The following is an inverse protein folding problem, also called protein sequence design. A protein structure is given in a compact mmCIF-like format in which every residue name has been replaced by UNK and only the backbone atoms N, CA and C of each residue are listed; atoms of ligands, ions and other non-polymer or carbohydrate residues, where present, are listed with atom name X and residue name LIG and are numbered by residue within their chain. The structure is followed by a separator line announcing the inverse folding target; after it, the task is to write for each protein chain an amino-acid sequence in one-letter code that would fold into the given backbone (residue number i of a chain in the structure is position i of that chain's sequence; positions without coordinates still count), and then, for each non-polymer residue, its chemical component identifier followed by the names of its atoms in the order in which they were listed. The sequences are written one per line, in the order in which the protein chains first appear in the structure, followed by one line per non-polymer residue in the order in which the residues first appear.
data_IF_887378721712
#
_entry.id   IF_887378721712
#
_cell.length_a   1.000
_cell.length_b   1.000
_cell.length_c   1.000
_cell.angle_alpha   90.00
_cell.angle_beta   90.00
_cell.angle_gamma   90.00
#
_symmetry.space_group_name_H-M   'P 1'
#
loop_
_entity.id
_entity.type
_entity.pdbx_description
1 polymer ?
#
# COMPACT_ATOMS: atom_id res chain seq x y z
N UNK A 1 23.14 15.20 -24.21
CA UNK A 1 22.86 14.09 -24.59
C UNK A 1 23.96 12.88 -23.47
N UNK A 2 25.34 13.25 -23.40
CA UNK A 2 26.64 12.44 -23.38
C UNK A 2 26.26 11.88 -22.40
N UNK A 3 26.36 12.92 -20.97
CA UNK A 3 26.71 12.92 -19.62
C UNK A 3 25.53 12.00 -19.51
N UNK A 4 24.27 11.34 -19.46
CA UNK A 4 23.19 10.71 -19.06
C UNK A 4 23.93 9.27 -19.43
N UNK A 5 24.20 8.41 -20.09
CA UNK A 5 24.95 7.31 -20.82
C UNK A 5 25.61 7.31 -19.17
N UNK A 6 27.11 7.93 -18.83
CA UNK A 6 28.18 7.64 -17.87
C UNK A 6 27.02 7.10 -16.64
N UNK A 7 26.26 6.80 -16.37
CA UNK A 7 25.31 6.96 -15.01
C UNK A 7 24.82 5.17 -15.18
N UNK A 8 24.59 4.77 -16.28
CA UNK A 8 23.72 3.27 -16.57
C UNK A 8 25.08 2.39 -16.40
N UNK A 9 26.15 3.35 -16.95
CA UNK A 9 27.58 1.93 -17.19
C UNK A 9 28.32 2.02 -15.68
N UNK A 10 28.40 2.58 -14.72
CA UNK A 10 28.77 2.54 -13.46
C UNK A 10 28.03 1.80 -12.73
N UNK A 11 26.34 1.74 -13.06
CA UNK A 11 26.13 0.58 -12.13
C UNK A 11 25.92 -1.12 -12.40
N UNK A 12 26.34 -0.44 -13.91
CA UNK A 12 27.12 -2.23 -14.29
C UNK A 12 27.97 -2.86 -14.34
N UNK A 13 28.43 -1.80 -14.31
CA UNK A 13 30.41 -2.15 -13.51
C UNK A 13 30.38 -2.35 -11.87
N UNK A 14 29.62 -1.91 -11.52
CA UNK A 14 29.31 -2.31 -9.75
C UNK A 14 28.93 -3.93 -9.51
N UNK A 15 27.48 -3.97 -10.70
CA UNK A 15 27.26 -5.70 -10.42
C UNK A 15 28.82 -6.31 -10.96
N UNK A 16 29.24 -6.05 -12.35
CA UNK A 16 30.20 -6.62 -12.78
C UNK A 16 31.81 -6.84 -11.61
N UNK A 17 31.58 -5.43 -11.32
CA UNK A 17 32.77 -5.68 -10.19
C UNK A 17 33.10 -6.43 -8.83
N UNK A 18 31.78 -7.30 -8.38
CA UNK A 18 30.87 -7.81 -7.42
C UNK A 18 31.32 -9.34 -7.63
N UNK A 19 31.43 -9.80 -9.00
CA UNK A 19 31.88 -10.45 -9.51
C UNK A 19 33.54 -11.17 -10.02
N UNK A 20 34.07 -10.39 -9.71
CA UNK A 20 35.48 -10.65 -9.39
C UNK A 20 36.04 -10.88 -7.89
N UNK A 21 35.71 -10.28 -7.11
CA UNK A 21 36.01 -10.41 -5.89
C UNK A 21 36.46 -11.88 -5.68
N UNK A 22 37.96 -12.29 -4.81
CA UNK A 22 37.72 -13.60 -4.40
C UNK A 22 36.52 -14.07 -3.34
N UNK A 23 36.07 -15.19 -3.47
CA UNK A 23 34.93 -15.34 -2.51
C UNK A 23 34.72 -15.29 -1.53
N UNK A 24 34.98 -13.91 -0.99
CA UNK A 24 34.51 -14.04 0.80
C UNK A 24 33.37 -14.69 0.73
N UNK A 25 33.63 -16.61 0.90
CA UNK A 25 32.37 -17.13 0.64
C UNK A 25 30.58 -17.04 1.42
N UNK A 26 30.01 -16.33 0.69
CA UNK A 26 28.43 -16.14 0.90
C UNK A 26 28.61 -17.18 0.25
N UNK A 27 27.92 -18.00 1.21
CA UNK A 27 27.31 -19.59 1.31
C UNK A 27 26.09 -19.50 0.31
N UNK A 28 25.20 -18.49 0.26
CA UNK A 28 24.25 -18.37 -0.19
C UNK A 28 23.74 -17.18 -0.96
N UNK A 29 23.48 -16.75 -2.33
CA UNK A 29 23.34 -15.67 -2.58
C UNK A 29 21.64 -15.59 -3.17
N UNK A 30 20.98 -15.48 -3.12
CA UNK A 30 19.25 -15.21 -3.87
C UNK A 30 19.28 -13.78 -4.14
N UNK A 31 18.91 -14.33 -5.33
CA UNK A 31 18.54 -12.68 -6.44
C UNK A 31 17.30 -12.90 -7.01
N UNK A 32 16.24 -12.31 -6.65
CA UNK A 32 14.30 -12.45 -6.99
C UNK A 32 14.62 -10.90 -7.70
N UNK A 33 14.21 -11.13 -9.03
CA UNK A 33 13.91 -9.80 -10.34
C UNK A 33 12.51 -9.56 -10.83
N UNK A 34 11.69 -8.50 -10.63
CA UNK A 34 10.74 -8.31 -11.54
C UNK A 34 10.55 -6.61 -12.33
N UNK A 35 10.55 -7.46 -13.17
CA UNK A 35 10.41 -6.69 -14.38
C UNK A 35 8.88 -6.40 -14.91
N UNK A 36 8.43 -5.38 -14.84
CA UNK A 36 7.25 -4.46 -15.56
C UNK A 36 7.07 -3.59 -16.14
N UNK A 37 6.29 -3.88 -17.53
CA UNK A 37 6.02 -2.33 -18.45
C UNK A 37 4.39 -2.71 -18.78
N UNK A 38 4.37 -1.49 -18.82
CA UNK A 38 2.85 -1.32 -18.97
C UNK A 38 2.50 -0.02 -19.97
N UNK A 39 1.19 -0.33 -20.31
CA UNK A 39 0.85 0.73 -21.82
C UNK A 39 -0.62 1.44 -21.38
N UNK A 40 -0.13 2.79 -20.90
CA UNK A 40 -1.17 3.54 -20.86
C UNK A 40 -1.92 4.35 -21.77
N UNK A 41 -3.14 4.08 -22.33
CA UNK A 41 -3.24 5.09 -23.18
C UNK A 41 -5.27 5.76 -23.10
N UNK A 42 -4.95 6.89 -22.79
CA UNK A 42 -6.32 7.48 -22.86
C UNK A 42 -6.16 8.87 -23.64
N UNK A 43 -7.14 9.38 -23.70
CA UNK A 43 -7.57 10.84 -24.21
C UNK A 43 -7.33 11.93 -22.60
N UNK A 44 -6.46 12.85 -22.67
CA UNK A 44 -6.30 13.86 -21.76
C UNK A 44 -7.19 14.86 -21.97
N UNK A 45 -7.79 15.37 -20.33
CA UNK A 45 -9.00 16.27 -20.22
C UNK A 45 -7.72 17.60 -19.59
N UNK A 46 -7.81 18.48 -20.26
CA UNK A 46 -7.37 20.15 -19.45
C UNK A 46 -8.74 21.20 -19.35
N UNK A 47 -8.60 21.34 -18.25
CA UNK A 47 -9.59 22.59 -18.26
C UNK A 47 -8.99 24.11 -18.68
N UNK A 48 -9.32 24.59 -19.55
CA UNK A 48 -9.14 25.46 -20.34
C UNK A 48 -10.19 27.03 -19.51
N UNK A 49 -9.38 27.63 -18.89
CA UNK A 49 -9.90 28.99 -17.75
C UNK A 49 -10.39 30.20 -18.44
N UNK A 50 -9.48 30.10 -20.03
CA UNK A 50 -9.57 30.89 -21.11
C UNK A 50 -11.07 31.17 -21.69
N UNK A 51 -11.42 29.58 -21.79
CA UNK A 51 -12.34 29.93 -22.43
C UNK A 51 -14.28 30.99 -22.61
N UNK A 52 -14.26 30.53 -20.61
CA UNK A 52 -15.26 31.54 -20.55
C UNK A 52 -14.55 31.62 -19.00
N UNK A 53 -14.86 32.98 -18.71
CA UNK A 53 -14.63 33.67 -17.08
C UNK A 53 -15.71 32.65 -16.16
N UNK A 54 -16.52 33.01 -16.45
CA UNK A 54 -17.32 31.92 -14.94
C UNK A 54 -17.47 30.61 -15.23
N UNK A 55 -17.35 29.93 -16.50
CA UNK A 55 -17.99 28.45 -16.48
C UNK A 55 -16.51 27.55 -16.72
N UNK A 56 -15.27 28.23 -17.21
CA UNK A 56 -14.67 26.97 -17.83
C UNK A 56 -15.06 26.19 -18.43
N UNK A 57 -14.26 25.76 -19.26
CA UNK A 57 -14.64 24.74 -20.18
C UNK A 57 -13.74 23.52 -20.12
N UNK A 58 -13.94 22.10 -20.18
CA UNK A 58 -13.01 20.98 -20.35
C UNK A 58 -12.73 20.96 -22.00
N UNK A 59 -11.72 20.49 -22.29
CA UNK A 59 -11.06 20.69 -23.54
C UNK A 59 -10.78 19.18 -23.62
N UNK A 60 -10.71 18.36 -24.43
CA UNK A 60 -10.14 17.08 -24.90
C UNK A 60 -9.31 17.03 -25.55
N UNK A 61 -7.70 16.84 -25.14
CA UNK A 61 -6.52 16.74 -25.85
C UNK A 61 -6.32 15.53 -26.70
N UNK A 62 -5.39 15.65 -27.80
CA UNK A 62 -5.45 14.30 -28.58
C UNK A 62 -5.22 12.74 -27.74
N UNK A 63 -5.60 11.73 -28.34
CA UNK A 63 -5.14 11.01 -28.01
C UNK A 63 -3.44 10.50 -27.22
N UNK A 64 -3.23 10.19 -26.11
CA UNK A 64 -1.76 10.15 -26.10
C UNK A 64 -1.51 8.78 -25.31
N UNK A 65 -0.34 8.42 -25.16
CA UNK A 65 -0.15 7.29 -24.33
C UNK A 65 1.62 7.36 -23.66
N UNK A 66 1.45 6.87 -22.76
CA UNK A 66 2.73 5.94 -21.95
C UNK A 66 3.17 5.00 -21.55
N UNK A 67 4.14 4.13 -21.94
CA UNK A 67 4.94 3.12 -21.50
C UNK A 67 5.56 3.41 -20.28
N UNK A 68 5.18 3.25 -18.98
CA UNK A 68 5.99 2.91 -17.75
C UNK A 68 6.87 1.92 -18.28
N UNK A 69 8.01 1.55 -17.11
CA UNK A 69 8.84 0.48 -17.25
C UNK A 69 9.60 0.49 -16.17
N UNK A 70 9.54 -0.85 -15.00
CA UNK A 70 10.10 -0.97 -13.84
C UNK A 70 10.76 -2.16 -13.59
N UNK A 71 11.60 -1.49 -12.86
CA UNK A 71 12.87 -3.30 -12.53
C UNK A 71 13.06 -3.09 -10.98
N UNK A 72 12.50 -4.10 -10.65
CA UNK A 72 12.91 -4.42 -9.00
C UNK A 72 14.08 -5.53 -9.04
N UNK A 73 14.79 -5.27 -8.59
CA UNK A 73 16.21 -6.25 -8.25
C UNK A 73 15.85 -6.66 -6.82
N UNK A 74 15.38 -7.33 -5.97
CA UNK A 74 15.48 -8.16 -4.51
C UNK A 74 16.89 -9.15 -4.13
N UNK A 75 18.11 -8.79 -3.34
CA UNK A 75 19.24 -9.59 -3.05
C UNK A 75 18.97 -9.68 -1.81
N UNK A 76 19.41 -11.51 -1.54
CA UNK A 76 19.23 -11.88 -0.33
C UNK A 76 20.43 -12.50 -0.27
N UNK A 77 21.78 -11.96 0.66
CA UNK A 77 22.92 -13.18 1.14
C UNK A 77 23.20 -13.31 2.68
N UNK A 78 23.40 -14.24 2.54
CA UNK A 78 23.48 -15.21 4.03
C UNK A 78 25.01 -16.08 4.01
N UNK A 79 25.20 -16.79 5.24
CA UNK A 79 26.39 -17.71 4.98
C UNK A 79 28.08 -16.36 5.22
N UNK A 80 27.84 -15.20 5.44
CA UNK A 80 28.76 -14.43 5.40
C UNK A 80 30.07 -13.96 6.17
N UNK A 81 30.08 -15.69 6.26
CA UNK A 81 31.37 -15.64 7.55
C UNK A 81 31.25 -15.69 8.52
N UNK A 82 30.30 -14.68 8.68
CA UNK A 82 29.30 -14.67 10.66
C UNK A 82 27.90 -15.27 11.00
N UNK A 83 28.20 -16.38 11.76
CA UNK A 83 26.56 -17.42 11.55
C UNK A 83 25.54 -15.80 12.26
N UNK A 84 24.50 -16.19 11.40
CA UNK A 84 23.34 -15.37 11.57
C UNK A 84 23.62 -14.07 10.83
N UNK A 85 24.48 -13.63 10.09
CA UNK A 85 24.70 -12.03 9.09
C UNK A 85 24.14 -12.52 7.99
N UNK A 86 23.06 -12.05 7.64
CA UNK A 86 22.51 -11.88 6.34
C UNK A 86 22.97 -10.31 5.56
N UNK A 87 22.56 -10.31 4.71
CA UNK A 87 22.77 -8.86 3.46
C UNK A 87 21.01 -8.73 2.75
N UNK A 88 20.87 -7.68 3.03
CA UNK A 88 19.35 -7.26 1.92
C UNK A 88 19.43 -5.81 1.30
N UNK A 89 19.37 -6.26 -0.25
CA UNK A 89 18.72 -5.10 -0.90
C UNK A 89 17.46 -4.98 -1.73
N UNK A 90 16.51 -3.45 -2.11
CA UNK A 90 15.62 -3.32 -2.97
C UNK A 90 15.95 -2.68 -3.52
N UNK A 91 16.43 -2.63 -4.87
CA UNK A 91 16.38 -1.60 -5.50
C UNK A 91 15.68 -1.69 -6.98
N UNK A 92 15.01 -0.36 -7.34
CA UNK A 92 13.90 -0.44 -8.11
C UNK A 92 14.50 1.01 -9.27
N UNK A 93 14.77 0.79 -10.22
CA UNK A 93 14.97 1.61 -11.65
C UNK A 93 13.38 1.70 -12.33
N UNK A 94 13.06 3.15 -12.70
CA UNK A 94 11.75 3.61 -13.23
C UNK A 94 12.62 3.93 -14.73
N UNK A 95 11.76 3.76 -15.67
CA UNK A 95 11.94 4.45 -17.10
C UNK A 95 10.61 4.74 -17.45
N UNK A 96 10.13 5.87 -18.20
CA UNK A 96 8.82 6.00 -19.15
C UNK A 96 8.99 6.19 -20.48
N UNK A 97 8.18 5.90 -21.59
CA UNK A 97 8.32 6.13 -22.92
C UNK A 97 6.63 7.07 -22.93
N UNK A 98 6.96 7.94 -23.85
CA UNK A 98 5.49 8.58 -24.14
C UNK A 98 5.03 10.02 -23.71
N UNK A 99 3.59 10.44 -23.58
CA UNK A 99 3.24 11.70 -22.74
C UNK A 99 3.46 11.59 -21.43
N UNK A 100 3.88 13.30 -20.79
CA UNK A 100 4.06 13.05 -19.20
C UNK A 100 2.33 13.45 -19.09
N UNK A 101 1.60 14.19 -20.06
CA UNK A 101 0.51 14.43 -19.22
C UNK A 101 -0.23 12.52 -19.21
N UNK A 102 0.04 11.95 -18.98
CA UNK A 102 -0.75 10.56 -19.20
C UNK A 102 0.22 9.88 -17.96
N UNK A 103 1.40 10.00 -17.72
CA UNK A 103 2.41 9.32 -16.67
C UNK A 103 3.26 10.57 -16.58
N UNK A 104 2.58 11.68 -15.26
CA UNK A 104 3.40 12.55 -14.95
C UNK A 104 5.16 12.78 -14.43
N UNK A 105 4.92 11.23 -13.94
CA UNK A 105 6.41 10.70 -13.47
C UNK A 105 7.23 9.63 -14.38
N UNK A 106 7.80 10.65 -15.70
CA UNK A 106 8.26 9.97 -16.89
C UNK A 106 9.56 9.56 -16.67
N UNK A 107 10.10 10.49 -15.51
CA UNK A 107 12.08 10.80 -15.31
C UNK A 107 12.42 9.62 -14.66
N UNK A 108 13.33 9.05 -15.57
CA UNK A 108 14.50 7.95 -15.42
C UNK A 108 14.57 7.69 -13.78
N UNK A 109 14.64 7.04 -12.85
CA UNK A 109 15.08 7.29 -11.83
C UNK A 109 15.21 5.79 -10.85
N UNK A 110 16.19 5.68 -9.95
CA UNK A 110 17.20 4.58 -9.45
C UNK A 110 16.88 4.54 -8.28
N UNK A 111 16.64 4.20 -7.48
CA UNK A 111 16.32 4.27 -5.73
C UNK A 111 16.61 2.79 -5.47
N UNK A 112 16.84 2.80 -3.93
CA UNK A 112 17.50 1.82 -2.81
C UNK A 112 15.96 1.96 -2.14
N UNK A 113 15.30 0.73 -1.92
CA UNK A 113 13.66 0.73 -1.43
C UNK A 113 14.31 0.51 -0.11
N UNK A 114 14.98 -0.72 0.29
CA UNK A 114 15.76 -0.67 1.11
C UNK A 114 17.42 -1.27 0.85
N UNK A 115 18.58 -1.39 1.75
CA UNK A 115 19.76 -1.83 1.71
C UNK A 115 20.46 -2.45 2.68
N UNK A 116 20.32 -3.69 3.92
CA UNK A 116 20.80 -3.24 5.13
C UNK A 116 21.60 -4.73 5.44
N UNK A 117 22.44 -4.49 5.83
CA UNK A 117 22.71 -5.58 7.12
C UNK A 117 22.16 -6.17 8.18
N UNK A 118 21.83 -7.37 8.67
CA UNK A 118 21.40 -7.84 9.67
C UNK A 118 22.02 -9.27 10.40
N UNK A 119 22.40 -8.53 11.60
CA UNK A 119 22.43 -9.98 12.70
C UNK A 119 21.59 -10.16 13.43
N UNK A 120 21.00 -11.83 13.13
CA UNK A 120 20.03 -12.25 13.89
C UNK A 120 20.97 -13.56 14.92
N UNK A 121 20.46 -13.18 16.05
CA UNK A 121 21.08 -14.10 16.84
C UNK A 121 19.45 -14.46 17.78
N UNK A 122 19.74 -15.57 18.61
CA UNK A 122 18.51 -16.29 19.35
C UNK A 122 18.25 -15.11 20.42
N UNK A 123 18.19 -14.27 21.09
CA UNK A 123 18.60 -13.17 21.83
C UNK A 123 18.21 -11.69 20.93
N UNK A 124 19.07 -11.62 20.13
CA UNK A 124 19.44 -10.39 19.78
C UNK A 124 19.02 -10.25 18.19
N UNK A 125 18.67 -8.78 17.82
CA UNK A 125 18.58 -8.70 16.08
C UNK A 125 19.54 -7.58 16.13
N UNK A 126 20.70 -7.12 15.28
CA UNK A 126 20.95 -5.91 15.18
C UNK A 126 20.76 -5.82 13.36
N UNK A 127 19.95 -4.45 12.64
CA UNK A 127 20.12 -3.81 11.41
C UNK A 127 20.49 -3.01 11.43
N UNK A 128 21.79 -2.82 10.01
CA UNK A 128 21.96 -1.25 10.41
C UNK A 128 22.16 -1.33 8.33
N UNK A 129 21.71 -0.35 8.34
CA UNK A 129 21.48 0.46 6.52
C UNK A 129 19.84 1.23 6.33
N UNK A 130 19.07 0.99 5.37
CA UNK A 130 18.46 1.77 4.71
C UNK A 130 17.34 0.57 4.83
N UNK A 131 16.20 0.87 5.81
CA UNK A 131 15.50 0.06 6.12
C UNK A 131 13.92 0.68 6.49
N UNK A 132 13.04 -0.26 6.12
CA UNK A 132 11.77 -0.32 6.13
C UNK A 132 10.78 -0.49 7.52
N UNK A 133 9.65 -0.07 8.16
CA UNK A 133 9.40 0.09 9.32
C UNK A 133 7.58 -0.10 9.59
N UNK A 134 6.87 -1.10 9.40
CA UNK A 134 5.21 -0.60 9.69
C UNK A 134 5.06 -0.92 11.32
N UNK A 135 4.30 -0.02 11.62
CA UNK A 135 3.70 -0.43 13.01
C UNK A 135 2.27 0.11 12.90
N UNK A 136 1.46 0.74 14.21
CA UNK A 136 0.13 0.94 14.46
C UNK A 136 0.57 2.43 14.42
N UNK A 137 1.41 3.29 13.97
CA UNK A 137 2.08 4.23 13.91
C UNK A 137 2.30 4.76 12.52
N UNK A 138 2.29 3.72 11.61
CA UNK A 138 1.87 3.69 9.74
C UNK A 138 3.20 3.06 9.40
N UNK A 139 3.87 3.55 8.08
CA UNK A 139 4.89 3.28 7.30
C UNK A 139 5.48 3.97 8.14
N UNK A 140 7.26 3.68 7.62
CA UNK A 140 8.57 4.52 8.04
C UNK A 140 9.77 4.00 7.45
N UNK A 141 10.28 4.71 6.42
CA UNK A 141 11.75 4.59 5.81
C UNK A 141 12.63 5.02 6.01
N UNK A 142 13.91 4.69 6.94
CA UNK A 142 14.97 5.31 7.57
C UNK A 142 16.57 4.83 7.03
N UNK A 143 17.17 5.54 7.15
CA UNK A 143 18.99 5.21 7.25
C UNK A 143 19.51 4.68 8.58
N UNK A 144 19.71 3.85 9.01
CA UNK A 144 20.02 3.98 10.59
C UNK A 144 20.22 2.27 10.90
N UNK A 145 20.17 2.90 12.43
CA UNK A 145 20.50 1.18 13.27
C UNK A 145 18.93 1.05 14.03
N UNK A 146 18.65 -0.62 13.92
CA UNK A 146 17.50 -1.39 14.96
C UNK A 146 18.58 -2.24 15.53
N UNK A 147 17.93 -1.84 16.76
CA UNK A 147 18.57 -3.05 17.87
C UNK A 147 17.08 -3.92 18.50
N UNK A 148 16.89 -5.16 18.60
CA UNK A 148 16.11 -5.97 19.56
C UNK A 148 16.61 -6.46 19.88
N UNK A 149 16.07 -6.79 21.24
CA UNK A 149 16.19 -7.70 22.60
C UNK A 149 15.09 -8.29 22.94
N UNK A 150 15.67 -10.14 22.67
CA UNK A 150 14.35 -11.22 23.25
C UNK A 150 14.83 -11.84 24.46
N UNK A 151 14.28 -11.35 25.72
CA UNK A 151 15.00 -11.91 26.68
C UNK A 151 14.13 -13.14 27.22
N UNK A 152 13.05 -13.22 26.83
CA UNK A 152 11.98 -14.14 26.54
C UNK A 152 11.64 -14.43 25.12
N UNK A 153 10.95 -15.65 24.95
CA UNK A 153 10.51 -16.23 23.77
C UNK A 153 9.01 -15.62 23.27
N UNK A 154 8.39 -14.51 24.64
CA UNK A 154 6.99 -14.05 24.78
C UNK A 154 7.28 -12.46 24.84
N UNK A 155 8.72 -12.18 24.65
CA UNK A 155 9.28 -10.73 24.67
C UNK A 155 10.30 -10.46 24.18
N UNK A 156 9.95 -9.28 23.41
CA UNK A 156 10.81 -8.23 22.34
C UNK A 156 10.66 -7.05 22.60
N UNK A 157 12.05 -6.59 22.89
CA UNK A 157 12.38 -5.20 22.96
C UNK A 157 12.94 -4.27 21.61
N UNK A 158 12.69 -3.54 20.96
CA UNK A 158 13.34 -2.80 20.06
C UNK A 158 13.43 -1.89 20.16
N UNK A 159 14.44 -1.09 19.35
CA UNK A 159 14.63 0.46 19.22
C UNK A 159 15.85 0.38 18.13
N UNK A 160 15.13 2.11 17.57
CA UNK A 160 15.51 2.23 16.53
C UNK A 160 15.56 3.42 16.00
N UNK A 161 16.81 4.13 15.29
CA UNK A 161 16.52 5.73 14.74
C UNK A 161 17.96 5.70 13.44
N UNK A 162 17.77 6.83 13.26
CA UNK A 162 18.70 6.96 11.48
C UNK A 162 17.51 8.55 11.04
N UNK A 163 18.25 9.04 10.13
CA UNK A 163 17.64 9.76 9.38
C UNK A 163 16.59 9.09 8.45
N UNK A 164 15.00 9.97 8.64
CA UNK A 164 13.89 9.77 8.37
C UNK A 164 13.79 10.08 6.66
N UNK A 165 13.40 9.25 5.70
CA UNK A 165 13.43 9.03 4.39
C UNK A 165 12.19 8.99 4.06
N UNK A 166 11.01 8.53 4.42
CA UNK A 166 9.88 8.23 3.68
C UNK A 166 8.92 8.13 4.56
N UNK A 167 7.56 8.64 4.71
CA UNK A 167 6.44 8.01 5.62
C UNK A 167 5.52 7.98 4.54
N UNK A 168 4.58 6.92 4.45
CA UNK A 168 3.35 6.64 3.64
C UNK A 168 2.20 6.22 5.22
N UNK A 169 1.15 7.28 5.29
CA UNK A 169 0.79 7.06 6.62
C UNK A 169 -0.18 5.56 6.54
N UNK A 170 -0.53 5.09 5.55
CA UNK A 170 -1.35 3.90 5.57
C UNK A 170 -1.68 2.59 4.68
N UNK A 171 -0.06 3.16 3.81
CA UNK A 171 -0.33 2.13 2.11
C UNK A 171 1.17 1.62 2.12
N UNK A 172 1.22 0.54 1.83
CA UNK A 172 2.70 -0.59 1.28
C UNK A 172 3.41 0.49 0.17
N UNK A 173 4.75 0.34 -0.02
CA UNK A 173 5.65 1.02 -0.87
C UNK A 173 4.83 0.47 -2.23
N UNK A 174 4.29 -0.61 -2.47
CA UNK A 174 3.47 -0.94 -4.14
C UNK A 174 2.73 -0.03 -4.20
N UNK A 175 2.24 1.24 -3.63
CA UNK A 175 1.30 2.39 -4.35
C UNK A 175 2.07 3.17 -5.12
N UNK A 176 1.61 3.15 -6.58
CA UNK A 176 2.25 4.28 -7.35
C UNK A 176 1.37 5.56 -7.06
N UNK A 177 0.42 6.13 -6.23
CA UNK A 177 -0.03 6.95 -5.13
C UNK A 177 0.95 7.72 -4.64
N UNK A 178 1.50 7.10 -3.67
CA UNK A 178 2.63 7.55 -2.88
C UNK A 178 3.97 8.61 -3.63
N UNK A 179 4.20 7.55 -4.99
CA UNK A 179 5.03 8.15 -5.77
C UNK A 179 4.70 9.23 -6.52
N UNK A 180 3.36 9.78 -6.77
CA UNK A 180 3.19 10.62 -7.71
C UNK A 180 3.28 12.06 -6.53
N UNK A 181 3.40 11.54 -5.58
CA UNK A 181 2.92 12.96 -4.16
C UNK A 181 4.77 13.17 -3.77
N UNK A 182 5.62 12.47 -4.21
CA UNK A 182 7.08 12.49 -4.19
C UNK A 182 8.03 13.90 -4.60
N UNK A 183 7.24 14.23 -5.50
CA UNK A 183 8.25 15.81 -6.22
C UNK A 183 7.35 16.92 -5.01
N UNK A 184 6.13 16.37 -3.90
CA UNK A 184 5.53 17.54 -3.76
C UNK A 184 5.48 17.81 -2.09
N UNK A 185 6.72 16.35 -1.61
CA UNK A 185 7.34 16.25 -0.14
C UNK A 185 8.59 17.78 -0.57
N UNK A 186 8.33 18.31 1.12
CA UNK A 186 9.50 19.06 1.54
C UNK A 186 10.66 18.82 1.57
N UNK A 187 12.05 19.03 0.99
CA UNK A 187 13.03 18.21 1.35
C UNK A 187 13.83 18.37 2.78
N UNK A 188 12.95 18.15 3.90
CA UNK A 188 13.16 17.78 5.40
C UNK A 188 13.68 17.12 5.52
N UNK A 189 15.40 17.03 5.62
CA UNK A 189 16.44 16.19 6.34
C UNK A 189 15.20 15.98 8.39
N UNK A 190 15.36 15.25 8.26
CA UNK A 190 14.60 14.58 10.00
C UNK A 190 15.37 13.28 10.30
N UNK A 191 15.64 13.44 11.95
CA UNK A 191 16.58 12.30 12.31
C UNK A 191 14.98 11.61 12.87
N UNK A 192 14.57 10.63 12.73
CA UNK A 192 13.34 9.32 13.71
C UNK A 192 14.54 8.60 14.50
N UNK A 193 13.84 8.82 15.98
CA UNK A 193 14.39 7.90 17.05
C UNK A 193 12.28 7.10 17.61
N UNK A 194 12.85 6.13 17.98
CA UNK A 194 11.52 5.19 18.28
C UNK A 194 11.86 4.15 18.92
N UNK A 195 10.80 3.57 19.52
CA UNK A 195 11.00 2.20 20.43
C UNK A 195 9.71 1.33 20.57
N UNK A 196 9.88 0.03 20.31
CA UNK A 196 8.76 -0.41 21.07
C UNK A 196 8.76 -1.76 21.76
N UNK A 197 7.54 -2.34 22.13
CA UNK A 197 7.53 -3.64 23.09
C UNK A 197 6.59 -4.50 22.73
N UNK A 198 6.88 -6.04 22.50
CA UNK A 198 5.83 -6.08 21.86
C UNK A 198 5.79 -8.17 22.77
N UNK A 199 4.97 -7.98 23.17
CA UNK A 199 4.20 -9.26 24.40
C UNK A 199 3.76 -10.22 23.91
N UNK A 200 3.82 -11.61 24.02
CA UNK A 200 2.53 -12.98 23.54
C UNK A 200 2.47 -13.64 25.15
N UNK A 201 2.17 -13.48 26.12
CA UNK A 201 2.06 -14.29 27.45
C UNK A 201 1.16 -15.13 26.99
N UNK A 202 0.54 -15.54 26.43
CA UNK A 202 0.15 -17.11 25.76
C UNK A 202 0.02 -16.99 24.09
N UNK A 203 -0.21 -18.20 23.73
CA UNK A 203 -0.74 -18.54 22.14
C UNK A 203 -1.96 -17.51 21.69
N UNK A 204 -2.68 -17.45 22.51
CA UNK A 204 -3.70 -16.63 22.17
C UNK A 204 -3.85 -14.66 22.18
N UNK A 205 -2.62 -14.70 23.27
CA UNK A 205 -2.86 -13.21 23.62
C UNK A 205 -1.26 -12.50 22.51
N UNK A 206 -1.47 -11.31 22.28
CA UNK A 206 -0.23 -10.65 21.65
C UNK A 206 -1.32 -8.98 21.65
N UNK A 207 0.34 -8.51 22.36
CA UNK A 207 0.40 -6.95 22.40
C UNK A 207 1.63 -6.52 22.06
N UNK A 208 1.36 -5.09 21.75
CA UNK A 208 2.68 -4.43 21.18
C UNK A 208 2.63 -2.88 21.51
N UNK A 209 2.93 -2.29 21.55
CA UNK A 209 3.71 -0.71 21.79
C UNK A 209 4.63 -0.22 21.37
N UNK A 210 4.18 1.23 20.64
CA UNK A 210 5.16 1.65 20.03
C UNK A 210 5.55 3.41 19.90
N UNK A 211 6.33 3.84 20.30
CA UNK A 211 6.82 5.18 20.74
C UNK A 211 7.77 5.79 19.83
N UNK A 212 7.47 6.45 18.76
CA UNK A 212 8.70 7.61 18.11
C UNK A 212 7.94 8.47 18.09
N UNK A 213 9.46 9.50 17.90
CA UNK A 213 10.01 10.71 17.97
C UNK A 213 10.22 11.21 16.61
N UNK A 214 10.13 12.22 15.91
CA UNK A 214 10.85 12.95 14.58
C UNK A 214 11.11 14.53 15.15
N UNK A 215 12.40 14.73 14.89
CA UNK A 215 13.11 16.23 14.69
C UNK A 215 13.64 16.75 13.99
N UNK A 216 13.76 17.94 13.55
CA UNK A 216 14.58 18.45 12.22
C UNK A 216 15.83 18.21 12.04
N UNK A 217 16.52 17.65 11.36
CA UNK A 217 18.19 17.91 11.49
C UNK A 217 18.59 19.11 11.54
N UNK A 218 18.03 20.21 10.66
CA UNK A 218 18.52 21.01 10.85
C UNK A 218 18.51 22.04 12.24
N UNK A 219 17.28 21.59 12.77
CA UNK A 219 16.52 22.69 13.50
C UNK A 219 16.08 21.63 14.96
N UNK A 220 16.17 22.17 15.91
CA UNK A 220 15.55 21.75 17.22
C UNK A 220 14.12 21.66 17.32
N UNK A 221 13.17 21.31 15.60
CA UNK A 221 12.20 21.29 15.78
C UNK A 221 11.43 20.34 16.02
N UNK A 222 10.41 20.09 16.59
CA UNK A 222 9.55 18.54 16.90
C UNK A 222 8.73 18.53 15.38
N UNK A 223 8.89 17.66 15.04
CA UNK A 223 8.41 17.23 13.44
C UNK A 223 7.03 16.73 13.86
N UNK A 224 7.23 15.48 14.38
CA UNK A 224 5.82 14.06 15.15
C UNK A 224 6.70 13.66 16.32
N UNK A 225 5.59 13.56 17.64
CA UNK A 225 6.16 12.41 18.11
C UNK A 225 4.40 11.47 18.84
N UNK A 226 4.68 10.44 18.54
CA UNK A 226 3.48 9.22 18.31
C UNK A 226 3.59 8.16 19.39
N UNK A 227 2.45 8.20 20.19
CA UNK A 227 2.77 6.73 20.34
C UNK A 227 1.31 5.91 19.85
N UNK A 228 1.42 4.16 19.73
CA UNK A 228 0.63 3.40 19.32
C UNK A 228 0.56 2.25 20.40
N UNK A 229 -0.72 1.90 20.35
CA UNK A 229 -0.91 0.25 20.98
C UNK A 229 -1.71 -0.90 20.58
N UNK A 230 -1.53 -1.28 20.30
CA UNK A 230 -1.77 -2.57 19.46
C UNK A 230 -1.93 -3.96 20.74
N UNK A 231 -3.48 -4.80 20.62
CA UNK A 231 -3.27 -5.92 21.53
C UNK A 231 -4.78 -6.95 20.71
N UNK A 232 -4.63 -7.79 21.02
CA UNK A 232 -5.50 -8.90 20.25
C UNK A 232 -5.24 -10.61 21.68
N UNK A 233 -6.55 -10.50 22.00
CA UNK A 233 -6.66 -11.70 23.05
C UNK A 233 -7.88 -12.62 22.27
N UNK A 234 -7.58 -13.65 22.47
CA UNK A 234 -8.38 -14.89 22.24
C UNK A 234 -9.19 -15.20 23.40
N UNK A 235 -10.37 -15.18 23.69
CA UNK A 235 -11.25 -15.75 24.91
C UNK A 235 -11.94 -16.84 24.38
N UNK A 236 -11.66 -17.91 25.13
CA UNK A 236 -11.85 -19.76 24.62
C UNK A 236 -11.47 -19.69 23.65
N UNK A 237 -12.46 -20.75 22.59
CA UNK A 237 -12.13 -21.22 21.65
C UNK A 237 -12.73 -20.33 20.15
N UNK A 238 -14.00 -19.33 20.49
CA UNK A 238 -14.36 -18.76 19.57
C UNK A 238 -13.97 -17.06 19.67
N UNK A 239 -13.92 -16.53 20.26
CA UNK A 239 -14.11 -15.50 20.67
C UNK A 239 -12.60 -14.53 20.76
N UNK A 240 -12.19 -13.69 19.46
CA UNK A 240 -11.09 -12.63 19.73
C UNK A 240 -11.55 -11.39 19.76
N UNK A 241 -11.03 -10.76 20.82
CA UNK A 241 -10.75 -9.35 21.21
C UNK A 241 -9.80 -8.59 20.38
N UNK A 242 -9.76 -7.45 20.06
CA UNK A 242 -8.58 -7.10 19.50
C UNK A 242 -9.12 -4.98 19.31
N UNK A 243 -7.78 -4.59 19.90
CA UNK A 243 -8.17 -3.55 20.22
C UNK A 243 -6.63 -2.24 19.42
N UNK A 244 -6.46 -1.51 19.10
CA UNK A 244 -5.63 -0.19 18.60
C UNK A 244 -5.59 1.09 18.55
N UNK A 245 -4.87 1.66 19.06
CA UNK A 245 -5.03 3.05 19.64
C UNK A 245 -3.68 4.51 19.15
N UNK A 246 -3.49 5.02 18.47
CA UNK A 246 -2.68 6.03 18.49
C UNK A 246 -2.81 7.52 19.03
N UNK A 247 -1.79 8.02 19.43
CA UNK A 247 -1.71 9.43 19.70
C UNK A 247 -0.72 9.99 19.26
N UNK A 248 -1.11 11.40 19.13
CA UNK A 248 -0.15 12.42 18.67
C UNK A 248 0.03 12.88 19.73
N UNK A 249 1.32 13.12 20.53
CA UNK A 249 1.71 13.13 21.77
C UNK A 249 1.43 14.81 21.56
N UNK A 250 2.52 15.42 20.43
CA UNK A 250 2.80 16.92 20.01
C UNK A 250 1.20 17.37 20.30
N UNK A 251 0.77 17.36 19.64
CA UNK A 251 -1.06 17.92 18.95
C UNK A 251 -1.73 17.56 20.22
N UNK A 252 -1.34 16.57 20.82
CA UNK A 252 -2.18 15.86 22.58
C UNK A 252 -3.58 15.82 22.30
N UNK A 253 -3.65 14.76 20.92
CA UNK A 253 -5.06 14.11 19.92
C UNK A 253 -4.40 13.01 19.65
N UNK A 254 -6.15 12.24 19.91
CA UNK A 254 -5.83 10.67 19.62
C UNK A 254 -6.00 10.61 18.03
N UNK A 255 -5.78 10.23 17.25
CA UNK A 255 -5.11 9.93 16.12
C UNK A 255 -6.73 8.55 15.84
N UNK A 256 -5.58 7.48 15.64
CA UNK A 256 -7.39 5.96 15.65
C UNK A 256 -7.21 5.55 17.08
N UNK A 257 -8.43 5.14 17.53
CA UNK A 257 -9.00 4.44 18.44
C UNK A 257 -9.70 3.12 18.16
N UNK A 258 -9.53 1.97 18.10
CA UNK A 258 -10.71 0.68 17.60
C UNK A 258 -10.93 -0.22 18.45
N UNK A 259 -11.64 -1.05 18.80
CA UNK A 259 -12.27 -1.93 19.43
C UNK A 259 -12.95 -2.91 18.68
N UNK A 260 -12.51 -4.12 18.50
CA UNK A 260 -13.22 -5.41 18.00
C UNK A 260 -13.10 -6.26 18.55
N UNK A 261 -14.53 -6.81 18.28
CA UNK A 261 -14.97 -8.16 18.63
C UNK A 261 -15.12 -9.34 17.72
N UNK A 262 -14.78 -10.92 17.57
CA UNK A 262 -14.88 -11.28 16.31
C UNK A 262 -15.24 -12.40 17.37
N UNK A 263 -16.27 -13.14 16.35
CA UNK A 263 -16.80 -14.56 16.84
C UNK A 263 -16.74 -15.65 15.96
N UNK A 264 -16.28 -16.97 16.30
CA UNK A 264 -16.09 -17.81 15.24
C UNK A 264 -16.78 -18.98 15.31
N UNK A 265 -17.65 -19.02 14.18
CA UNK A 265 -18.78 -19.91 13.97
C UNK A 265 -18.45 -21.60 13.49
N UNK A 266 -19.03 -22.26 13.53
CA UNK A 266 -18.39 -23.62 12.54
C UNK A 266 -18.35 -23.19 10.94
N UNK A 267 -19.50 -22.79 10.79
CA UNK A 267 -19.58 -22.23 9.87
C UNK A 267 -19.13 -21.06 9.08
N UNK A 268 -18.31 -20.50 9.92
CA UNK A 268 -18.06 -18.55 9.45
C UNK A 268 -17.66 -17.81 10.70
N UNK A 269 -17.73 -16.37 10.72
CA UNK A 269 -17.65 -15.15 11.91
C UNK A 269 -18.09 -14.27 11.68
N UNK A 270 -18.65 -13.78 12.68
CA UNK A 270 -19.37 -12.56 12.57
C UNK A 270 -18.01 -11.28 13.68
N UNK A 271 -17.81 -10.20 12.94
CA UNK A 271 -16.80 -9.26 13.81
C UNK A 271 -17.86 -8.13 14.27
N UNK A 272 -17.77 -7.39 14.89
CA UNK A 272 -18.47 -6.09 15.70
C UNK A 272 -16.90 -4.91 15.70
N UNK A 273 -17.14 -3.61 15.56
CA UNK A 273 -16.12 -2.97 15.98
C UNK A 273 -16.94 -1.22 15.69
N UNK A 274 -16.39 -0.72 16.49
CA UNK A 274 -16.31 0.36 17.26
C UNK A 274 -14.85 1.43 16.97
N UNK A 275 -14.98 2.28 15.99
CA UNK A 275 -14.11 3.08 15.70
C UNK A 275 -13.83 4.45 16.12
N UNK A 276 -12.83 5.32 16.55
CA UNK A 276 -12.74 7.28 16.05
C UNK A 276 -11.39 7.01 15.23
N UNK A 277 -11.22 8.10 14.36
CA UNK A 277 -10.46 7.89 13.68
C UNK A 277 -10.23 9.66 13.15
N UNK A 278 -9.10 9.95 13.64
CA UNK A 278 -8.74 11.32 12.93
C UNK A 278 -7.09 11.44 12.35
N UNK A 279 -7.24 11.21 11.13
CA UNK A 279 -6.14 11.57 10.12
C UNK A 279 -4.96 11.91 10.48
N UNK A 280 -3.82 12.01 10.87
CA UNK A 280 -2.91 12.52 11.79
C UNK A 280 -1.44 13.09 10.26
N UNK A 281 -2.40 13.95 9.34
CA UNK A 281 -1.21 14.54 8.41
C UNK A 281 -0.19 15.35 8.81
N UNK A 282 1.10 15.36 8.20
CA UNK A 282 2.04 15.79 8.04
C UNK A 282 2.01 17.49 7.18
N UNK A 283 2.37 18.63 7.99
CA UNK A 283 2.17 20.24 8.10
C UNK A 283 3.19 20.45 6.00
N UNK A 284 4.27 19.61 6.39
CA UNK A 284 5.12 19.47 5.30
C UNK A 284 4.54 18.88 4.23
N UNK A 285 3.52 18.47 4.03
CA UNK A 285 2.85 17.58 2.74
C UNK A 285 1.62 18.43 2.60
N UNK A 286 1.41 18.45 1.12
CA UNK A 286 0.29 19.09 0.82
C UNK A 286 -0.96 18.48 1.10
N UNK A 287 -0.90 17.24 1.74
CA UNK A 287 -2.47 16.97 2.10
C UNK A 287 -2.25 17.62 3.64
N UNK A 288 -1.58 17.74 4.75
CA UNK A 288 -1.52 19.22 5.46
C UNK A 288 -2.25 19.73 5.71
N UNK A 289 -2.03 20.06 4.46
CA UNK A 289 -3.26 21.60 4.27
C UNK A 289 -4.29 21.24 4.27
N UNK A 290 -4.89 19.99 4.03
CA UNK A 290 -6.17 19.83 3.70
C UNK A 290 -6.62 18.95 5.37
N UNK A 291 -7.14 19.28 5.97
CA UNK A 291 -7.83 18.99 7.27
C UNK A 291 -8.59 17.96 7.08
N UNK A 292 -8.37 16.67 6.98
CA UNK A 292 -8.88 15.78 7.25
C UNK A 292 -10.07 15.33 8.33
N UNK A 293 -11.73 15.46 8.22
CA UNK A 293 -12.16 15.49 9.26
C UNK A 293 -12.04 14.06 10.21
N UNK A 294 -12.40 14.36 10.99
CA UNK A 294 -12.36 13.56 12.40
C UNK A 294 -13.68 12.64 11.98
N UNK A 295 -13.74 11.26 11.99
CA UNK A 295 -14.95 10.17 12.29
C UNK A 295 -15.22 9.48 13.51
N UNK A 296 -16.29 8.90 14.05
CA UNK A 296 -16.48 7.91 14.39
C UNK A 296 -17.47 7.20 14.02
N UNK A 297 -17.53 5.76 14.35
CA UNK A 297 -18.40 4.90 13.73
C UNK A 297 -18.33 3.62 14.16
N UNK A 298 -19.47 2.56 13.21
CA UNK A 298 -19.33 1.52 14.10
C UNK A 298 -19.86 0.36 13.07
N UNK A 299 -18.91 -0.59 12.80
CA UNK A 299 -19.19 -1.64 11.59
C UNK A 299 -19.34 -3.05 12.44
N UNK A 300 -20.06 -4.04 11.20
CA UNK A 300 -20.36 -5.31 11.51
C UNK A 300 -20.08 -6.23 10.03
N UNK A 301 -19.53 -6.82 10.28
CA UNK A 301 -19.14 -8.03 9.05
C UNK A 301 -19.30 -9.26 9.07
N UNK A 302 -19.83 -9.86 8.21
CA UNK A 302 -19.81 -11.58 8.35
C UNK A 302 -19.39 -12.20 7.31
N UNK A 303 -18.85 -13.24 7.53
CA UNK A 303 -18.22 -14.31 5.99
C UNK A 303 -18.69 -15.78 6.67
N UNK A 304 -19.43 -16.47 5.58
CA UNK A 304 -20.82 -17.22 5.78
C UNK A 304 -19.97 -18.09 4.85
N UNK A 305 -18.89 -19.37 5.31
CA UNK A 305 -18.77 -20.36 4.47
C UNK A 305 -20.44 -21.22 4.07
N UNK A 306 -20.90 -21.09 3.25
CA UNK A 306 -22.38 -21.63 3.36
C UNK A 306 -22.44 -23.06 2.37
N UNK A 307 -21.27 -23.62 1.31
CA UNK A 307 -20.73 -25.03 1.35
C UNK A 307 -19.44 -24.82 1.35
N UNK A 308 -18.40 -26.03 0.84
CA UNK A 308 -17.43 -26.23 0.56
C UNK A 308 -16.63 -25.41 -0.34
N UNK A 309 -17.49 -24.92 -1.61
CA UNK A 309 -17.62 -24.41 -2.99
C UNK A 309 -17.71 -22.55 -2.89
N UNK A 310 -18.94 -22.04 -1.59
CA UNK A 310 -19.31 -21.00 -1.35
C UNK A 310 -18.97 -20.12 -0.49
N UNK A 311 -18.34 -19.25 -0.48
CA UNK A 311 -18.14 -18.38 0.75
C UNK A 311 -19.03 -16.94 0.10
N UNK A 312 -19.55 -16.49 1.57
CA UNK A 312 -20.24 -15.05 1.50
C UNK A 312 -19.87 -14.12 2.14
N UNK A 313 -19.86 -13.00 2.44
CA UNK A 313 -18.88 -12.11 2.54
C UNK A 313 -20.25 -10.63 2.83
N UNK A 314 -20.66 -10.02 4.20
CA UNK A 314 -21.23 -8.85 4.10
C UNK A 314 -20.82 -8.38 4.88
N UNK A 315 -20.99 -6.90 4.83
CA UNK A 315 -20.66 -5.77 6.45
C UNK A 315 -20.94 -4.42 5.80
N UNK A 316 -21.78 -4.20 7.16
CA UNK A 316 -22.36 -3.15 7.39
C UNK A 316 -21.31 -1.60 8.79
N UNK A 317 -21.17 -0.54 7.64
CA UNK A 317 -20.42 0.31 8.55
C UNK A 317 -21.62 2.07 8.57
N UNK A 318 -21.13 2.48 9.62
CA UNK A 318 -22.14 3.29 9.77
C UNK A 318 -20.84 4.62 10.17
N UNK A 319 -21.09 5.95 9.46
CA UNK A 319 -19.78 6.75 10.04
C UNK A 319 -20.18 8.19 10.42
N UNK A 320 -20.24 9.21 11.13
CA UNK A 320 -20.64 10.15 12.06
C UNK A 320 -18.92 11.41 12.09
N UNK A 321 -19.15 12.00 11.12
CA UNK A 321 -17.96 13.15 10.76
C UNK A 321 -18.10 14.00 12.00
N UNK A 322 -17.07 14.96 12.41
CA UNK A 322 -16.99 15.79 13.30
C UNK A 322 -16.58 17.45 12.60
N UNK A 323 -16.96 18.27 12.33
CA UNK A 323 -16.88 19.23 11.49
C UNK A 323 -15.47 19.57 12.51
N UNK A 324 -14.50 20.31 12.28
CA UNK A 324 -13.22 20.64 12.62
C UNK A 324 -13.51 22.17 13.19
N UNK A 325 -14.22 22.86 12.34
CA UNK A 325 -14.88 24.22 13.14
C UNK A 325 -16.12 24.27 12.59
N UNK A 326 -17.31 25.32 13.69
CA UNK A 326 -18.16 25.99 13.14
C UNK A 326 -17.38 27.45 11.91
N UNK A 327 -18.06 27.28 10.63
CA UNK A 327 -17.92 28.63 9.37
C UNK A 327 -17.11 27.93 8.66
N UNK A 328 -16.51 26.37 8.46
CA UNK A 328 -16.31 26.39 7.15
C UNK A 328 -17.20 26.53 6.02
N UNK A 329 -17.19 26.92 4.55
CA UNK A 329 -17.51 27.44 3.45
C UNK A 329 -18.19 25.85 3.17
N UNK A 330 -17.89 25.26 3.23
CA UNK A 330 -18.08 23.41 3.07
C UNK A 330 -18.64 22.95 3.69
N UNK A 331 -19.20 23.63 5.02
CA UNK A 331 -20.15 22.84 6.19
C UNK A 331 -21.50 22.74 5.59
N UNK A 332 -22.17 23.74 4.94
CA UNK A 332 -23.17 24.44 4.86
C UNK A 332 -24.01 22.66 3.32
N UNK A 333 -24.81 21.96 4.01
CA UNK A 333 -25.59 21.34 3.20
C UNK A 333 -24.81 19.89 3.28
N UNK A 334 -23.47 19.77 3.86
CA UNK A 334 -22.73 18.30 3.31
C UNK A 334 -23.87 17.30 4.62
N UNK A 335 -24.17 16.24 4.43
CA UNK A 335 -24.71 15.31 5.46
C UNK A 335 -23.33 14.83 6.43
N UNK A 336 -23.46 14.83 7.50
CA UNK A 336 -22.35 14.86 8.47
C UNK A 336 -22.47 12.83 9.08
N UNK A 337 -23.27 12.55 8.21
CA UNK A 337 -23.70 11.06 8.48
C UNK A 337 -23.27 9.94 7.45
N UNK A 338 -22.62 8.78 7.03
CA UNK A 338 -22.24 8.16 6.40
C UNK A 338 -22.73 6.53 6.36
N UNK A 339 -23.23 6.02 5.10
CA UNK A 339 -23.40 4.91 5.05
C UNK A 339 -22.61 3.71 4.01
N UNK A 340 -21.60 2.77 4.88
CA UNK A 340 -21.44 1.80 3.85
C UNK A 340 -22.22 0.66 3.99
N UNK A 341 -21.87 -0.15 2.47
CA UNK A 341 -22.64 -1.42 2.67
C UNK A 341 -21.77 -2.24 1.70
N UNK A 342 -21.25 -3.61 1.96
CA UNK A 342 -20.51 -4.21 1.24
C UNK A 342 -20.95 -5.56 1.31
N UNK A 343 -20.83 -6.54 -0.05
CA UNK A 343 -21.50 -7.81 -0.29
C UNK A 343 -20.16 -8.57 -1.17
N UNK A 344 -20.28 -9.80 -0.83
CA UNK A 344 -18.91 -10.47 -1.72
C UNK A 344 -19.36 -11.83 -1.68
N UNK A 345 -18.60 -12.50 -2.58
CA UNK A 345 -18.88 -13.99 -2.62
C UNK A 345 -17.89 -14.33 -3.66
N UNK A 346 -17.27 -15.53 -2.98
CA UNK A 346 -16.54 -16.34 -3.86
C UNK A 346 -17.03 -17.66 -4.14
N UNK A 347 -17.37 -18.53 -5.33
CA UNK A 347 -17.55 -19.94 -5.72
C UNK A 347 -16.11 -20.70 -6.47
N UNK A 348 -16.10 -21.66 -5.63
CA UNK A 348 -15.06 -22.54 -6.48
C UNK A 348 -15.50 -23.84 -7.10
N UNK A 349 -15.25 -24.20 -8.48
CA UNK A 349 -15.69 -24.62 -8.76
C UNK A 349 -14.60 -26.19 -9.82
N UNK A 350 -14.62 -26.71 -9.21
CA UNK A 350 -12.91 -27.28 -9.36
C UNK A 350 -12.33 -26.53 -9.46
N UNK A 351 -11.52 -26.14 -11.25
CA UNK A 351 -10.85 -25.75 -11.56
C UNK A 351 -11.24 -24.01 -12.14
N UNK A 352 -12.20 -23.72 -11.61
CA UNK A 352 -12.88 -21.99 -12.39
C UNK A 352 -12.86 -21.54 -10.29
N UNK A 353 -12.54 -20.18 -10.24
CA UNK A 353 -12.81 -19.75 -8.90
C UNK A 353 -13.77 -17.93 -9.99
N UNK A 354 -14.61 -18.04 -8.72
CA UNK A 354 -15.70 -16.63 -9.62
C UNK A 354 -15.47 -15.78 -7.97
N UNK A 355 -15.26 -14.49 -8.60
CA UNK A 355 -15.27 -13.63 -7.17
C UNK A 355 -16.42 -12.39 -7.51
N UNK A 356 -17.13 -12.31 -6.87
CA UNK A 356 -17.72 -10.39 -6.78
C UNK A 356 -17.87 -10.00 -5.47
N UNK A 357 -17.85 -8.98 -6.02
CA UNK A 357 -18.23 -7.52 -5.18
C UNK A 357 -18.72 -6.83 -5.11
N UNK A 358 -19.86 -6.07 -4.33
CA UNK A 358 -20.29 -4.79 -4.99
C UNK A 358 -20.11 -4.36 -2.97
N UNK A 359 -19.75 -2.92 -3.21
CA UNK A 359 -19.71 -1.47 -2.06
C UNK A 359 -20.89 -0.24 -2.74
N UNK A 360 -21.38 -0.22 -2.02
CA UNK A 360 -22.28 1.65 -1.56
C UNK A 360 -21.56 2.00 -0.63
N UNK A 361 -21.24 3.04 -0.68
CA UNK A 361 -21.21 4.36 -0.05
C UNK A 361 -21.99 5.55 0.13
N UNK A 362 -22.84 6.13 0.96
CA UNK A 362 -23.86 7.21 0.97
C UNK A 362 -23.78 8.06 2.13
N UNK A 363 -23.47 9.13 1.14
CA UNK A 363 -23.45 10.34 2.75
C UNK A 363 -22.05 11.48 2.50
N UNK A 364 -21.26 11.61 3.48
CA UNK A 364 -20.28 12.92 3.39
C UNK A 364 -19.78 12.43 2.27
N UNK A 365 -19.29 13.49 1.38
CA UNK A 365 -18.38 13.31 0.04
C UNK A 365 -19.08 13.04 -0.87
N UNK A 366 -20.07 12.42 -0.59
CA UNK A 366 -21.27 12.15 -1.70
C UNK A 366 -21.23 10.38 -2.18
N UNK A 367 -22.19 9.66 -2.94
CA UNK A 367 -22.60 8.92 -3.12
C UNK A 367 -22.16 7.94 -4.10
N UNK A 368 -21.31 7.00 -3.85
CA UNK A 368 -20.62 6.39 -4.38
C UNK A 368 -20.89 4.49 -4.11
N UNK A 369 -21.23 3.94 -5.69
CA UNK A 369 -21.93 2.49 -5.74
C UNK A 369 -20.08 2.33 -6.83
N UNK A 370 -19.89 0.44 -6.46
CA UNK A 370 -18.89 -0.19 -6.90
C UNK A 370 -18.95 -1.43 -6.92
N UNK A 371 -18.93 -2.49 -8.04
CA UNK A 371 -19.16 -4.26 -8.28
C UNK A 371 -18.18 -4.22 -8.99
N UNK A 372 -17.48 -5.81 -8.92
CA UNK A 372 -16.62 -6.29 -9.43
C UNK A 372 -16.90 -7.68 -9.81
N UNK A 373 -16.48 -7.99 -10.65
CA UNK A 373 -16.77 -9.70 -11.27
C UNK A 373 -15.68 -10.42 -11.82
N UNK A 374 -15.01 -11.15 -11.21
CA UNK A 374 -14.07 -11.62 -11.90
C UNK A 374 -14.36 -13.19 -12.39
N UNK A 375 -13.54 -13.83 -13.00
CA UNK A 375 -13.81 -15.57 -13.05
C UNK A 375 -12.16 -15.66 -13.67
N UNK A 376 -11.82 -16.64 -12.99
CA UNK A 376 -10.27 -17.34 -12.96
C UNK A 376 -10.71 -18.62 -13.15
N UNK A 377 -9.69 -19.11 -14.04
CA UNK A 377 -9.14 -20.44 -14.61
C UNK A 377 -7.87 -21.00 -14.28
N UNK A 378 -8.24 -21.63 -13.61
CA UNK A 378 -6.30 -22.30 -13.20
C UNK A 378 -6.45 -24.16 -13.11
N UNK A 379 -6.12 -24.39 -14.13
CA UNK A 379 -5.77 -25.97 -14.22
C UNK A 379 -4.44 -26.49 -13.79
N UNK A 380 -4.62 -27.81 -14.12
CA UNK A 380 -3.50 -28.21 -13.32
C UNK A 380 -1.71 -28.35 -13.48
N UNK A 381 -1.71 -27.37 -14.86
CA UNK A 381 -0.75 -26.91 -15.43
C UNK A 381 0.19 -25.94 -15.28
N UNK A 382 -0.48 -25.32 -14.53
CA UNK A 382 0.36 -24.13 -13.43
C UNK A 382 0.21 -22.47 -14.14
N UNK A 383 -0.33 -22.87 -15.55
CA UNK A 383 -0.91 -21.29 -15.97
C UNK A 383 -2.47 -21.15 -15.38
N UNK A 384 -2.69 -19.57 -15.28
CA UNK A 384 -3.82 -19.46 -15.02
C UNK A 384 -4.35 -17.80 -16.04
N UNK A 385 -5.58 -18.10 -16.12
CA UNK A 385 -6.62 -17.32 -17.02
C UNK A 385 -7.30 -16.69 -16.42
N UNK A 386 -7.72 -15.12 -16.25
CA UNK A 386 -8.97 -14.60 -15.90
C UNK A 386 -9.65 -13.57 -16.79
N UNK A 387 -11.10 -13.25 -16.69
CA UNK A 387 -11.80 -12.45 -16.89
C UNK A 387 -12.01 -11.39 -15.88
N UNK A 388 -11.73 -10.39 -15.96
CA UNK A 388 -12.47 -9.30 -14.80
C UNK A 388 -13.04 -8.22 -15.50
N UNK A 389 -14.39 -7.66 -14.73
CA UNK A 389 -15.33 -6.38 -14.61
C UNK A 389 -15.28 -5.54 -13.85
N UNK A 390 -15.18 -4.46 -13.75
CA UNK A 390 -15.70 -3.37 -12.83
C UNK A 390 -16.88 -2.44 -13.32
N UNK A 391 -17.71 -2.06 -11.85
CA UNK A 391 -18.57 -0.93 -12.44
C UNK A 391 -18.28 0.08 -11.16
N UNK A 392 -18.20 1.52 -11.51
CA UNK A 392 -17.96 2.17 -10.90
C UNK A 392 -19.02 3.28 -10.97
N UNK A 393 -19.85 3.65 -10.39
CA UNK A 393 -20.88 4.99 -10.08
C UNK A 393 -20.11 5.92 -9.63
N UNK A 394 -20.26 7.22 -8.82
CA UNK A 394 -20.48 8.49 -8.22
C UNK A 394 -21.40 9.40 -8.41
N UNK A 395 -22.15 10.09 -7.55
CA UNK A 395 -22.98 10.89 -7.37
C UNK A 395 -22.52 12.07 -6.59
N UNK A 396 -22.82 13.12 -7.09
CA UNK A 396 -22.84 14.90 -5.64
C UNK A 396 -21.29 14.63 -5.00
N UNK A 397 -19.92 14.33 -5.39
CA UNK A 397 -18.60 14.10 -4.65
C UNK A 397 -17.96 15.10 -5.18
N UNK A 398 -17.48 16.29 -4.51
CA UNK A 398 -16.97 17.55 -4.02
C UNK A 398 -15.78 17.03 -5.24
N UNK A 399 -15.62 18.26 -6.46
CA UNK A 399 -14.71 18.65 -7.30
C UNK A 399 -14.67 17.29 -8.33
N UNK A 400 -16.15 16.62 -7.99
CA UNK A 400 -15.54 15.15 -9.26
C UNK A 400 -17.12 15.21 -9.75
N UNK A 401 -16.56 15.10 -11.40
CA UNK A 401 -18.00 14.77 -12.15
C UNK A 401 -18.88 13.98 -11.99
N UNK A 402 -19.93 13.81 -11.58
CA UNK A 402 -21.24 12.53 -11.34
C UNK A 402 -20.97 11.68 -12.92
N UNK A 403 -20.46 10.28 -12.60
CA UNK A 403 -20.64 9.87 -13.46
C UNK A 403 -20.09 7.88 -13.77
N UNK A 404 -20.53 7.81 -14.44
CA UNK A 404 -19.92 5.90 -14.65
C UNK A 404 -18.87 5.89 -15.05
N UNK A 405 -17.90 5.20 -14.67
CA UNK A 405 -17.10 3.82 -15.42
C UNK A 405 -16.93 2.18 -15.19
N UNK A 406 -17.33 1.96 -16.50
CA UNK A 406 -17.00 0.40 -16.60
C UNK A 406 -15.56 -0.14 -17.02
N UNK A 407 -15.54 -0.88 -16.34
CA UNK A 407 -13.94 -1.49 -16.87
C UNK A 407 -14.32 -3.13 -17.25
N UNK A 408 -13.64 -3.46 -18.18
CA UNK A 408 -13.32 -4.77 -18.84
C UNK A 408 -11.99 -5.30 -19.33
N UNK A 409 -11.55 -6.65 -18.72
CA UNK A 409 -10.51 -7.32 -18.90
C UNK A 409 -9.98 -8.59 -18.93
N UNK A 410 -8.86 -8.44 -18.87
CA UNK A 410 -8.43 -9.75 -18.62
C UNK A 410 -6.95 -10.06 -18.42
N UNK A 411 -6.35 -11.35 -17.74
CA UNK A 411 -5.54 -11.29 -17.42
C UNK A 411 -4.68 -12.74 -17.82
N UNK A 412 -3.64 -13.05 -17.71
CA UNK A 412 -2.87 -14.31 -17.88
C UNK A 412 -1.68 -14.56 -16.93
N UNK A 413 -1.70 -15.46 -16.73
CA UNK A 413 -0.04 -16.23 -15.81
C UNK A 413 0.00 -17.15 -15.79
N UNK A 414 1.74 -17.49 -16.29
CA UNK A 414 2.03 -18.76 -16.70
C UNK A 414 3.67 -19.02 -16.34
N UNK A 415 4.00 -20.01 -15.77
CA UNK A 415 5.71 -20.05 -15.17
C UNK A 415 6.17 -20.60 -16.90
N UNK A 416 7.36 -20.36 -16.89
CA UNK A 416 8.59 -21.27 -17.90
C UNK A 416 9.40 -21.52 -17.17
N UNK A 417 9.15 -22.71 -16.56
CA UNK A 417 9.92 -22.93 -15.60
C UNK A 417 10.12 -23.04 -14.06
N UNK A 418 11.07 -23.72 -13.51
CA UNK A 418 10.98 -23.38 -11.94
C UNK A 418 11.01 -22.02 -11.61
N UNK A 419 11.89 -21.05 -12.42
CA UNK A 419 12.73 -19.63 -12.00
C UNK A 419 11.86 -18.93 -12.88
N UNK A 420 11.31 -19.07 -13.63
CA UNK A 420 10.89 -17.56 -14.55
C UNK A 420 8.84 -17.61 -14.64
N UNK A 421 8.34 -17.05 -13.99
CA UNK A 421 7.02 -16.54 -14.18
C UNK A 421 6.85 -15.28 -15.10
N UNK A 422 5.82 -15.37 -16.02
CA UNK A 422 5.43 -14.33 -16.89
C UNK A 422 3.73 -14.18 -16.34
N UNK A 423 3.79 -12.93 -16.28
CA UNK A 423 1.45 -12.49 -16.50
C UNK A 423 1.79 -11.34 -17.65
N UNK A 424 0.62 -11.54 -17.97
CA UNK A 424 -0.34 -10.09 -18.57
C UNK A 424 -1.72 -10.05 -18.44
N UNK A 425 -1.49 -8.24 -18.35
CA UNK A 425 -2.74 -8.00 -18.53
C UNK A 425 -3.06 -6.97 -18.94
N UNK A 426 -4.87 -6.96 -19.71
CA UNK A 426 -5.28 -5.82 -20.84
C UNK A 426 -6.41 -5.39 -19.82
N UNK A 427 -7.21 -4.09 -19.97
CA UNK A 427 -8.33 -3.76 -19.22
C UNK A 427 -8.39 -2.43 -20.57
N UNK A 428 -9.55 -2.66 -20.24
CA UNK A 428 -10.42 -1.03 -21.15
C UNK A 428 -11.18 -0.71 -19.92
N UNK A 429 -11.22 0.89 -19.91
CA UNK A 429 -11.91 2.17 -18.98
C UNK A 429 -12.57 2.47 -19.59
N UNK A 430 -14.18 2.87 -19.30
CA UNK A 430 -14.91 3.86 -20.73
C UNK A 430 -15.69 4.47 -19.50
N UNK A 431 -15.81 5.78 -19.06
CA UNK A 431 -16.29 7.17 -18.19
C UNK A 431 -17.59 7.27 -19.33
N UNK A 432 -18.78 7.31 -18.92
CA UNK A 432 -19.76 8.49 -19.02
C UNK A 432 -20.37 8.55 -18.16
N UNK A 433 -20.80 10.62 -18.28
CA UNK A 433 -20.83 11.05 -17.60
C UNK A 433 -22.93 10.97 -17.13
N UNK A 434 -22.81 11.10 -15.94
CA UNK A 434 -24.65 11.81 -16.24
C UNK A 434 -25.18 12.93 -16.49
N UNK A 435 -26.05 12.66 -16.74
CA UNK A 435 -27.05 14.04 -17.57
C UNK A 435 -27.31 14.85 -16.96
N UNK A 436 -26.81 16.07 -17.09
CA UNK A 436 -26.44 17.33 -16.81
C UNK A 436 -25.45 17.45 -15.44
N UNK A 437 -24.53 16.78 -15.55
CA UNK A 437 -23.03 16.76 -14.74
C UNK A 437 -22.25 17.94 -15.46
N UNK A 438 -21.26 18.02 -15.10
CA UNK A 438 -20.35 18.75 -15.94
C UNK A 438 -19.19 17.97 -16.41
N UNK A 439 -17.97 18.09 -17.05
CA UNK A 439 -17.45 17.15 -17.74
C UNK A 439 -17.37 16.27 -18.94
N UNK A 440 -16.98 15.76 -19.14
CA UNK A 440 -16.61 14.73 -20.73
C UNK A 440 -16.37 13.57 -20.53
N UNK A 441 -16.95 12.62 -21.25
CA UNK A 441 -16.97 11.21 -21.13
C UNK A 441 -15.48 10.95 -21.82
N UNK A 442 -14.60 9.73 -21.36
CA UNK A 442 -13.36 9.48 -21.65
C UNK A 442 -13.48 7.71 -21.74
N UNK A 443 -12.33 7.27 -21.61
CA UNK A 443 -11.70 6.19 -22.33
C UNK A 443 -10.51 5.91 -21.76
N UNK A 444 -10.09 4.47 -21.82
CA UNK A 444 -8.82 4.48 -21.35
C UNK A 444 -8.42 2.85 -21.56
N UNK A 445 -7.32 2.49 -22.13
CA UNK A 445 -7.04 1.18 -22.24
C UNK A 445 -5.33 1.06 -21.46
N UNK A 446 -5.21 -0.22 -20.56
CA UNK A 446 -4.09 -0.31 -19.87
C UNK A 446 -4.00 -1.60 -20.19
N UNK A 447 -2.35 -1.73 -20.35
CA UNK A 447 -1.95 -3.11 -21.14
C UNK A 447 -0.88 -3.49 -19.80
N UNK A 448 -0.37 -4.27 -18.90
CA UNK A 448 0.96 -4.80 -18.53
C UNK A 448 1.08 -6.07 -18.74
N UNK A 449 2.86 -6.11 -18.75
CA UNK A 449 3.80 -7.63 -19.05
C UNK A 449 4.45 -7.65 -17.68
N UNK A 450 4.59 -8.54 -16.80
CA UNK A 450 5.64 -8.69 -15.72
C UNK A 450 6.29 -10.32 -15.80
N UNK A 451 7.45 -10.25 -15.72
CA UNK A 451 8.18 -10.94 -15.52
C UNK A 451 8.76 -11.05 -14.49
N UNK A 452 8.61 -12.27 -13.70
CA UNK A 452 9.45 -12.21 -12.49
C UNK A 452 9.99 -13.48 -12.47
N UNK A 453 11.55 -13.46 -12.00
CA UNK A 453 12.47 -14.64 -11.77
C UNK A 453 13.45 -14.59 -10.81
N UNK A 454 13.85 -15.97 -10.68
CA UNK A 454 14.83 -16.01 -9.21
C UNK A 454 16.36 -16.72 -9.53
N UNK A 455 17.03 -16.35 -9.36
CA UNK A 455 18.35 -16.63 -9.27
C UNK A 455 19.25 -17.49 -8.10
N UNK A 456 19.76 -17.98 -8.15
CA UNK A 456 20.56 -18.39 -7.25
C UNK A 456 20.15 -19.37 -5.79
N UNK A 457 20.23 -19.62 -4.89
CA UNK A 457 20.51 -20.68 -3.99
C UNK A 457 18.17 -21.12 -3.58
N UNK A 458 18.17 -21.79 -3.15
CA UNK A 458 16.50 -21.97 -3.21
C UNK A 458 16.26 -21.69 -1.71
N UNK A 459 14.51 -21.25 -1.19
CA UNK A 459 14.25 -20.43 -0.45
C UNK A 459 14.18 -21.19 0.66
N UNK A 460 15.12 -22.71 1.03
CA UNK A 460 14.34 -23.49 1.84
C UNK A 460 15.08 -23.07 2.87
N UNK A 461 16.49 -22.37 3.02
CA UNK A 461 16.35 -21.99 4.40
C UNK A 461 16.29 -20.33 4.93
N UNK A 462 15.36 -19.28 4.04
CA UNK A 462 14.93 -18.37 4.84
C UNK A 462 14.03 -18.63 5.70
N UNK A 463 14.10 -19.54 7.04
CA UNK A 463 13.76 -19.27 8.28
C UNK A 463 12.71 -18.16 8.59
N UNK A 464 11.25 -18.42 7.92
CA UNK A 464 10.29 -17.39 7.53
C UNK A 464 10.08 -16.60 8.79
N UNK A 465 9.82 -15.50 8.91
CA UNK A 465 8.33 -14.31 9.56
C UNK A 465 7.48 -14.54 8.98
N UNK A 466 7.08 -15.54 9.65
CA UNK A 466 5.36 -15.33 9.29
C UNK A 466 4.63 -15.03 10.78
#
# INVERSE_FOLDING_TARGET
MARRVRHGLAAAALCAATLGAPPLAAQSIRLHGTTTTQYVQLRPIQYDSTANADTGAYVTLPVAYAAPFTQDLELSAWGLGVSGLRAYALVRGRAALGSDLVWPQSDTHFEALYAYLELERPRYLLRLGRQQRSSGLGFYGFDGLTAAWRPLAALRFESYGGRGLARASMESFNSSAIEALDPLRPDLGTILLGASVWAAPSPRSTFSATYQREVLSDRSGLVSERAAFDGRVGVGSHLILSGSADADIARQQWGKAQLSAMYLLGWGSVQIEAFQYRPTLDLSSIWGVFMPESHVGYSATANVSASRALTLTGGFTYRHWQPLSSGSPFDEGIPSDGKELTLGGRARLGTMTLDGSYHLELGFGGDQSAGDLSAAYAPTGGWSAGLETTAFQQTDMFRVASGTVFGLGGNVRTPLGDRLGVSASLMRYLHRRLTGSTGIDWNQTRASITFDWTMGADADHTGGYR
#
